data_IF_792958541866
#
_entry.id   IF_792958541866
#
_cell.length_a   1.000
_cell.length_b   1.000
_cell.length_c   1.000
_cell.angle_alpha   90.00
_cell.angle_beta   90.00
_cell.angle_gamma   90.00
#
_symmetry.space_group_name_H-M   'P 1'
#
loop_
_entity.id
_entity.type
_entity.pdbx_description
1 polymer ?
#
# COMPACT_ATOMS: atom_id res chain seq x y z
N UNK A 1 -9.75 -0.23 1.04
CA UNK A 1 -8.44 0.16 1.85
C UNK A 1 -8.10 -1.14 1.98
N UNK A 2 -6.58 -1.59 1.89
CA UNK A 2 -6.03 -2.73 2.19
C UNK A 2 -5.11 -2.15 3.75
N UNK A 3 -5.07 -2.99 4.44
CA UNK A 3 -3.94 -3.09 5.68
C UNK A 3 -3.65 -4.27 6.10
N UNK A 4 -2.54 -5.09 6.68
CA UNK A 4 -2.18 -6.11 7.10
C UNK A 4 -2.44 -6.00 8.43
N UNK A 5 -2.86 -4.76 9.42
CA UNK A 5 -2.60 -4.71 11.30
C UNK A 5 -4.80 -4.64 11.06
N UNK A 6 -5.30 -5.70 11.99
CA UNK A 6 -6.23 -5.87 12.55
C UNK A 6 -6.96 -4.63 13.00
N UNK A 7 -5.50 -3.62 14.20
CA UNK A 7 -6.07 -2.46 14.97
C UNK A 7 -6.31 -1.75 13.53
N UNK A 8 -5.55 -1.48 13.01
CA UNK A 8 -5.65 -0.18 11.85
C UNK A 8 -7.48 -0.39 11.65
N UNK A 9 -7.69 -1.81 11.06
CA UNK A 9 -9.10 -1.71 10.48
C UNK A 9 -10.19 -1.83 11.38
N UNK A 10 -10.00 -1.73 13.24
CA UNK A 10 -11.11 -1.73 13.88
C UNK A 10 -11.60 -0.37 13.69
N UNK A 11 -10.18 0.53 14.50
CA UNK A 11 -10.13 1.74 14.09
C UNK A 11 -10.96 2.44 12.74
N UNK A 12 -10.51 2.16 11.24
CA UNK A 12 -10.78 3.02 9.90
C UNK A 12 -12.40 2.72 10.27
N UNK A 13 -13.29 1.34 10.32
CA UNK A 13 -14.62 0.46 11.25
C UNK A 13 -15.31 1.57 11.59
N UNK A 14 -14.89 2.06 13.70
CA UNK A 14 -15.71 3.02 14.18
C UNK A 14 -15.46 3.98 13.67
N UNK A 15 -14.95 4.73 12.83
CA UNK A 15 -14.26 6.19 12.27
C UNK A 15 -15.67 6.41 11.66
N UNK A 16 -15.63 5.45 10.58
CA UNK A 16 -16.77 5.07 9.61
C UNK A 16 -17.90 5.18 9.95
N UNK A 17 -18.17 4.22 11.64
CA UNK A 17 -19.60 4.37 11.84
C UNK A 17 -19.65 5.72 12.53
N UNK A 18 -19.03 6.23 13.41
CA UNK A 18 -18.95 7.59 13.50
C UNK A 18 -19.54 8.81 12.77
N UNK A 19 -19.18 8.68 11.37
CA UNK A 19 -19.10 9.70 10.63
C UNK A 19 -20.12 9.33 9.62
N UNK A 20 -21.31 8.43 9.56
CA UNK A 20 -22.24 7.86 8.61
C UNK A 20 -21.40 7.26 7.68
N UNK A 21 -19.98 7.34 7.09
CA UNK A 21 -19.79 6.18 6.19
C UNK A 21 -19.99 4.63 5.67
N UNK A 22 -20.94 4.51 4.38
CA UNK A 22 -20.96 3.28 4.64
C UNK A 22 -20.83 2.33 3.17
N UNK A 23 -20.06 3.73 2.23
CA UNK A 23 -18.62 3.23 1.14
C UNK A 23 -17.16 2.76 1.34
N UNK A 24 -16.95 2.26 2.64
CA UNK A 24 -15.51 1.92 2.70
C UNK A 24 -15.76 0.63 2.84
N UNK A 25 -14.74 -0.59 2.31
CA UNK A 25 -14.62 -1.54 2.42
C UNK A 25 -12.82 -1.48 3.04
N UNK A 26 -12.87 -2.42 4.64
CA UNK A 26 -11.39 -2.68 4.64
C UNK A 26 -10.93 -4.22 4.84
N UNK A 27 -9.90 -4.32 3.73
CA UNK A 27 -9.10 -5.58 3.25
C UNK A 27 -7.96 -5.65 4.34
N UNK A 28 -8.14 -6.69 5.44
CA UNK A 28 -7.21 -7.26 6.09
C UNK A 28 -6.11 -8.36 5.69
N UNK A 29 -5.14 -7.93 4.72
CA UNK A 29 -4.27 -8.66 4.34
C UNK A 29 -3.13 -8.57 3.73
N UNK A 30 -1.80 -9.31 3.57
CA UNK A 30 -0.25 -9.05 3.29
C UNK A 30 -0.77 -8.76 1.96
N UNK A 31 -0.29 -7.34 1.20
CA UNK A 31 0.15 -7.02 -0.07
C UNK A 31 0.45 -8.27 -1.01
N UNK A 32 1.41 -9.00 -0.24
CA UNK A 32 2.24 -9.89 -1.14
C UNK A 32 1.36 -10.89 -1.39
N UNK A 33 0.39 -11.24 -0.65
CA UNK A 33 -0.97 -12.29 -1.31
C UNK A 33 -1.82 -11.36 -1.33
N UNK A 34 -2.48 -10.47 -1.68
CA UNK A 34 -3.28 -9.39 -2.49
C UNK A 34 -3.90 -9.91 -3.57
N UNK A 35 -4.65 -10.44 -3.69
CA UNK A 35 -5.89 -11.19 -4.97
C UNK A 35 -6.98 -9.88 -5.09
N UNK A 36 -7.07 -9.37 -5.77
CA UNK A 36 -8.53 -8.70 -6.40
C UNK A 36 -9.13 -8.97 -7.55
N UNK A 37 -10.77 -8.70 -7.85
CA UNK A 37 -10.84 -9.00 -9.07
C UNK A 37 -10.13 -7.93 -10.13
N UNK A 38 -10.13 -8.36 -11.41
CA UNK A 38 -9.80 -7.52 -12.53
C UNK A 38 -10.51 -6.73 -12.96
N UNK A 39 -9.97 -5.19 -13.27
CA UNK A 39 -10.99 -4.27 -13.73
C UNK A 39 -11.72 -3.75 -12.89
N UNK A 40 -11.60 -3.39 -11.61
CA UNK A 40 -12.35 -3.34 -10.68
C UNK A 40 -12.34 -1.48 -10.28
N UNK A 41 -11.27 -1.69 -10.08
CA UNK A 41 -10.56 0.05 -9.43
C UNK A 41 -10.78 1.00 -11.06
N UNK A 42 -11.32 2.33 -10.70
CA UNK A 42 -10.48 3.31 -11.52
C UNK A 42 -9.30 3.88 -10.74
N UNK A 43 -9.16 3.85 -10.08
CA UNK A 43 -8.27 4.36 -9.18
C UNK A 43 -7.78 3.51 -8.24
N UNK A 44 -5.99 3.20 -8.32
CA UNK A 44 -5.15 2.36 -7.14
C UNK A 44 -4.20 4.12 -6.57
N UNK A 45 -4.39 4.15 -4.88
CA UNK A 45 -3.47 4.64 -4.39
C UNK A 45 -2.67 4.01 -3.58
N UNK A 46 -1.50 4.36 -3.51
CA UNK A 46 -0.60 4.13 -2.67
C UNK A 46 0.41 5.23 -1.98
N UNK A 47 0.39 5.15 -0.54
CA UNK A 47 0.63 6.47 0.13
C UNK A 47 2.11 5.34 1.14
N UNK A 48 3.56 6.02 1.01
CA UNK A 48 4.09 5.11 1.93
C UNK A 48 4.28 3.66 1.92
N UNK A 49 3.98 3.23 0.74
CA UNK A 49 3.94 1.20 1.11
C UNK A 49 4.52 1.22 0.37
N UNK A 50 5.01 1.32 -0.90
CA UNK A 50 6.26 0.56 -1.71
C UNK A 50 7.94 0.81 -1.24
N UNK A 51 8.21 1.54 -0.56
CA UNK A 51 9.54 1.38 0.45
C UNK A 51 9.35 -0.10 1.08
N UNK A 52 8.58 -0.18 1.59
CA UNK A 52 8.31 -1.74 2.29
C UNK A 52 8.63 -3.13 1.33
N UNK A 53 8.21 -2.76 -0.20
CA UNK A 53 8.10 -3.95 -1.07
C UNK A 53 9.62 -4.18 -1.81
N UNK A 54 10.23 -5.18 -2.20
CA UNK A 54 10.79 -5.63 -2.78
C UNK A 54 10.82 -5.71 -4.67
N UNK A 55 9.82 -6.18 -4.79
CA UNK A 55 9.94 -6.47 -6.74
C UNK A 55 8.63 -6.05 -6.75
N UNK A 56 8.83 -4.23 -7.11
CA UNK A 56 8.36 -3.42 -7.85
C UNK A 56 7.49 -4.41 -9.10
N UNK A 57 8.17 -4.70 -10.61
CA UNK A 57 7.56 -5.26 -10.94
C UNK A 57 6.49 -6.26 -11.21
N UNK A 58 6.15 -6.95 -9.94
CA UNK A 58 4.92 -7.98 -9.55
C UNK A 58 4.16 -6.84 -9.43
N UNK A 59 4.15 -6.49 -8.20
CA UNK A 59 3.33 -5.43 -7.53
C UNK A 59 2.78 -4.48 -8.90
N UNK A 60 3.13 -3.54 -9.28
CA UNK A 60 2.76 -2.98 -10.44
C UNK A 60 2.28 -3.68 -12.02
N UNK A 61 2.74 -4.85 -11.88
CA UNK A 61 1.84 -5.63 -13.03
C UNK A 61 0.06 -6.37 -12.30
N UNK A 62 0.20 -6.43 -11.06
CA UNK A 62 -0.87 -7.24 -10.24
C UNK A 62 -1.50 -5.89 -10.02
N UNK A 63 -1.43 -4.57 -9.61
CA UNK A 63 -2.18 -3.46 -9.83
C UNK A 63 -2.67 -2.77 -10.92
N UNK A 64 -1.65 -3.08 -11.82
CA UNK A 64 -2.47 -3.45 -13.64
C UNK A 64 -3.29 -3.70 -13.86
N UNK A 65 -3.32 -4.95 -13.36
CA UNK A 65 -4.30 -5.88 -13.67
C UNK A 65 -5.83 -5.82 -12.80
N UNK A 66 -5.70 -4.88 -11.31
CA UNK A 66 -7.15 -4.66 -10.90
C UNK A 66 -7.59 -3.17 -11.42
N UNK A 67 -7.05 -2.35 -12.32
CA UNK A 67 -7.36 -1.36 -12.99
C UNK A 67 -8.24 -1.49 -14.13
N UNK A 68 -9.73 -0.94 -14.10
CA UNK A 68 -10.35 -0.53 -15.54
C UNK A 68 -9.53 -0.38 -16.29
N UNK A 69 -9.41 -0.70 -17.45
CA UNK A 69 -9.06 0.50 -18.90
C UNK A 69 -9.17 2.33 -18.18
N UNK A 70 -8.29 2.68 -18.20
CA UNK A 70 -8.26 4.28 -18.29
C UNK A 70 -7.73 4.22 -16.53
N UNK A 71 -7.81 3.43 -15.87
CA UNK A 71 -7.44 3.44 -14.94
C UNK A 71 -6.20 3.58 -14.41
N UNK A 72 -5.47 4.57 -13.18
CA UNK A 72 -4.92 5.13 -12.76
C UNK A 72 -3.92 4.93 -11.43
N UNK A 73 -3.05 5.11 -11.27
CA UNK A 73 -2.08 4.24 -10.26
C UNK A 73 -1.58 5.44 -9.65
N UNK A 74 -1.41 6.72 -8.34
CA UNK A 74 -0.89 7.23 -8.03
C UNK A 74 -0.13 6.20 -6.66
N UNK A 75 1.07 6.89 -6.72
CA UNK A 75 2.18 6.61 -6.00
C UNK A 75 3.21 7.68 -5.11
N UNK A 76 3.43 7.89 -4.14
CA UNK A 76 3.55 8.51 -2.56
C UNK A 76 4.61 7.01 -2.18
N UNK A 77 6.20 7.76 -2.09
CA UNK A 77 7.08 6.85 -1.64
C UNK A 77 8.29 8.29 -1.48
N UNK A 78 8.95 7.99 0.15
CA UNK A 78 10.31 8.29 -0.07
C UNK A 78 11.44 7.72 -0.84
N UNK A 79 11.52 8.82 -1.37
CA UNK A 79 13.29 8.74 -2.05
C UNK A 79 14.55 9.45 -1.56
N UNK A 80 15.65 9.27 -2.04
CA UNK A 80 16.35 10.15 -2.74
C UNK A 80 16.74 10.29 -3.79
N UNK A 81 16.98 11.77 -4.53
CA UNK A 81 16.70 12.16 -5.84
C UNK A 81 17.41 11.27 -6.78
N UNK A 82 18.72 10.96 -6.25
CA UNK A 82 19.72 10.21 -7.20
C UNK A 82 20.21 9.11 -6.88
N UNK A 83 19.90 8.37 -5.64
CA UNK A 83 20.53 7.16 -5.56
C UNK A 83 19.35 6.44 -4.73
N UNK A 84 19.19 5.04 -5.01
CA UNK A 84 18.28 4.01 -4.24
C UNK A 84 19.30 2.96 -2.94
N UNK A 85 18.80 2.92 -2.40
CA UNK A 85 19.62 2.36 -1.36
C UNK A 85 18.44 1.43 -0.02
N UNK A 86 19.00 0.00 0.29
CA UNK A 86 17.87 -0.75 1.18
C UNK A 86 18.45 0.82 2.43
N UNK A 87 17.08 0.32 3.20
CA UNK A 87 17.49 1.24 4.74
C UNK A 87 17.63 0.43 5.53
N UNK A 88 18.78 0.43 5.82
CA UNK A 88 19.77 -0.79 6.84
C UNK A 88 20.21 0.29 8.36
N UNK A 89 19.66 -1.04 9.00
CA UNK A 89 20.37 -0.48 10.51
C UNK A 89 21.44 -0.70 10.98
N UNK A 90 22.40 -2.20 10.46
CA UNK A 90 23.69 -2.61 10.83
C UNK A 90 24.62 -1.45 10.86
N UNK A 91 25.98 -1.62 11.47
CA UNK A 91 26.74 -1.18 11.49
C UNK A 91 27.51 -0.29 12.61
N UNK A 92 28.50 -0.35 12.89
CA UNK A 92 29.20 0.26 14.05
C UNK A 92 28.86 1.83 14.46
N UNK A 93 28.90 2.84 13.35
CA UNK A 93 28.82 3.98 13.15
C UNK A 93 27.29 4.20 13.01
N UNK A 94 26.69 3.38 12.99
CA UNK A 94 24.68 3.40 13.00
C UNK A 94 24.24 3.81 14.09
N UNK A 95 23.81 5.11 14.53
CA UNK A 95 23.57 4.85 16.04
C UNK A 95 21.77 4.50 16.21
N UNK A 96 20.99 4.21 15.37
CA UNK A 96 20.40 3.59 14.93
C UNK A 96 20.00 1.79 15.09
N UNK A 97 21.29 1.33 15.31
CA UNK A 97 21.86 -0.35 15.17
C UNK A 97 22.34 -0.67 16.82
#
# INVERSE_FOLDING_TARGET
>A
AVSNSAPQREFIEERCRERGFNNVRIITCDVNQLKLDPNSFDRCVSIEMFEHMRNYEILLGRIASWLKPGGKLFVHIFVHREVMYPFEVEGEDNWMG
#
